data_IF_938777833534
#
_entry.id   IF_938777833534
#
_cell.length_a   1.000
_cell.length_b   1.000
_cell.length_c   1.000
_cell.angle_alpha   90.00
_cell.angle_beta   90.00
_cell.angle_gamma   90.00
#
_symmetry.space_group_name_H-M   'P 1'
#
loop_
_entity.id
_entity.type
_entity.pdbx_description
1 polymer ?
#
# COMPACT_ATOMS: atom_id res chain seq x y z
N UNK A 1 0.29 13.86 4.93
CA UNK A 1 1.43 13.45 4.27
C UNK A 1 1.39 11.99 4.17
N UNK A 2 1.54 11.71 2.96
CA UNK A 2 1.16 9.90 2.68
C UNK A 2 1.79 9.01 3.49
N UNK A 3 2.73 9.24 3.47
CA UNK A 3 3.85 8.23 4.26
C UNK A 3 3.77 8.33 5.17
N UNK A 4 2.98 9.34 6.09
CA UNK A 4 2.77 9.29 7.53
C UNK A 4 1.56 8.45 7.77
N UNK A 5 0.80 8.60 6.62
CA UNK A 5 -0.74 8.08 6.61
C UNK A 5 -0.56 6.70 6.51
N UNK A 6 0.27 6.25 5.69
CA UNK A 6 0.73 4.86 5.65
C UNK A 6 1.30 4.20 6.62
N UNK A 7 2.33 4.94 7.52
CA UNK A 7 2.47 3.89 9.15
C UNK A 7 1.60 4.02 9.88
N UNK A 8 0.80 4.76 9.73
CA UNK A 8 -0.66 5.46 10.95
C UNK A 8 -1.35 4.20 10.26
N UNK A 9 -1.84 3.88 9.22
CA UNK A 9 -2.25 2.95 8.42
C UNK A 9 -1.86 1.36 8.86
N UNK A 10 -0.34 1.35 8.46
CA UNK A 10 -0.11 -0.04 8.84
C UNK A 10 0.65 -0.46 10.09
N UNK A 11 0.64 0.82 11.03
CA UNK A 11 0.52 0.02 12.68
C UNK A 11 -1.16 -0.09 13.11
N UNK A 12 -2.30 0.82 12.71
CA UNK A 12 -3.54 0.21 12.85
C UNK A 12 -4.33 -0.68 12.22
N UNK A 13 -4.22 -1.06 11.09
CA UNK A 13 -5.06 -2.27 11.03
C UNK A 13 -4.58 -3.26 10.80
N UNK A 14 -5.46 -4.46 11.26
CA UNK A 14 -5.05 -5.79 11.01
C UNK A 14 -4.34 -6.46 9.85
N UNK A 15 -3.58 -7.60 10.22
CA UNK A 15 -3.04 -8.34 9.11
C UNK A 15 -4.56 -9.72 8.96
N UNK A 16 -5.47 -8.90 8.63
CA UNK A 16 -6.39 -10.01 8.10
C UNK A 16 -7.09 -10.33 7.21
N UNK A 17 -8.44 -11.12 6.33
CA UNK A 17 -8.30 -10.80 5.23
C UNK A 17 -10.16 -10.29 5.20
N UNK A 18 -10.44 -10.11 6.51
CA UNK A 18 -12.46 -9.42 6.93
C UNK A 18 -12.38 -8.58 5.58
N UNK A 19 -13.24 -8.24 5.37
CA UNK A 19 -13.64 -7.39 4.43
C UNK A 19 -13.84 -5.68 4.87
N UNK A 20 -14.52 -5.35 6.12
CA UNK A 20 -13.94 -4.33 6.68
C UNK A 20 -12.25 -3.78 6.51
N UNK A 21 -11.70 -4.88 6.72
CA UNK A 21 -9.96 -4.40 6.50
C UNK A 21 -9.76 -3.84 5.47
N UNK A 22 -10.21 -5.16 4.79
CA UNK A 22 -9.66 -5.14 2.87
C UNK A 22 -10.28 -3.69 2.19
N UNK A 23 -11.57 -3.34 2.57
CA UNK A 23 -12.31 -1.97 2.23
C UNK A 23 -11.39 -0.80 2.78
N UNK A 24 -10.66 -0.97 3.90
CA UNK A 24 -10.03 0.33 4.64
C UNK A 24 -8.66 0.62 3.79
N UNK A 25 -8.06 -0.63 3.97
CA UNK A 25 -7.01 -0.81 2.86
C UNK A 25 -7.21 -0.39 1.17
N UNK A 26 -7.76 -0.55 0.77
CA UNK A 26 -8.18 -0.04 -0.69
C UNK A 26 -8.80 1.15 -0.79
N UNK A 27 -9.23 1.57 0.21
CA UNK A 27 -9.32 3.35 0.06
C UNK A 27 -8.71 3.99 0.49
N UNK A 28 -7.70 3.48 1.44
CA UNK A 28 -6.38 3.81 1.00
C UNK A 28 -5.84 4.12 -0.07
N UNK A 29 -5.16 2.79 -0.94
CA UNK A 29 -4.56 2.49 -1.99
C UNK A 29 -5.39 3.66 -2.90
N UNK A 30 -6.86 3.81 -3.22
CA UNK A 30 -7.24 4.79 -4.40
C UNK A 30 -6.82 6.25 -4.12
N UNK A 31 -7.44 6.79 -2.41
CA UNK A 31 -6.35 8.02 -2.07
C UNK A 31 -5.03 8.03 -2.67
N UNK A 32 -4.10 6.97 -3.15
CA UNK A 32 -2.59 7.20 -3.25
C UNK A 32 -2.49 7.86 -4.59
N UNK A 33 -3.36 6.73 -5.55
CA UNK A 33 -3.65 6.83 -6.87
C UNK A 33 -4.38 8.28 -7.27
N UNK A 34 -4.99 8.74 -6.46
CA UNK A 34 -5.71 10.18 -6.81
C UNK A 34 -4.54 11.47 -6.66
N UNK A 35 -3.57 11.14 -6.00
CA UNK A 35 -2.77 12.32 -6.25
C UNK A 35 -1.80 12.34 -7.23
N UNK A 36 -2.22 13.69 -7.94
CA UNK A 36 -1.85 14.30 -9.38
C UNK A 36 -0.60 14.76 -8.90
N UNK A 37 -0.53 15.80 -8.16
CA UNK A 37 0.38 16.98 -7.43
C UNK A 37 2.04 16.15 -7.38
N UNK A 38 2.06 14.90 -6.61
CA UNK A 38 3.16 14.31 -6.55
C UNK A 38 3.18 12.90 -6.79
N UNK A 39 4.40 12.27 -7.39
CA UNK A 39 4.05 10.53 -7.48
C UNK A 39 4.29 9.95 -6.37
N UNK A 40 3.33 9.23 -5.75
CA UNK A 40 3.59 8.91 -4.55
C UNK A 40 3.85 7.42 -4.33
N UNK A 41 5.24 6.78 -3.58
CA UNK A 41 6.34 5.89 -3.32
C UNK A 41 5.04 5.03 -3.01
N UNK A 42 4.12 4.46 -4.05
CA UNK A 42 3.36 3.72 -4.11
C UNK A 42 3.75 2.14 -4.44
N UNK A 43 5.15 2.21 -5.33
CA UNK A 43 5.96 0.59 -5.50
C UNK A 43 6.27 0.30 -3.58
N UNK A 44 6.66 1.43 -3.15
CA UNK A 44 7.30 1.09 -1.87
C UNK A 44 5.74 0.64 -0.54
N UNK A 45 5.12 1.54 -0.29
CA UNK A 45 4.11 0.99 0.01
C UNK A 45 3.63 -0.65 -0.26
N UNK A 46 3.30 -0.90 -1.30
CA UNK A 46 3.01 -2.27 -1.82
C UNK A 46 3.93 -3.28 -1.16
N UNK A 47 5.30 -3.26 -1.58
CA UNK A 47 6.45 -3.89 -0.84
C UNK A 47 6.35 -4.58 -0.01
N UNK A 48 6.62 -3.39 1.22
CA UNK A 48 6.35 -2.82 2.34
C UNK A 48 5.04 -4.29 3.26
N UNK A 49 3.80 -3.59 2.50
CA UNK A 49 2.28 -4.41 3.26
C UNK A 49 2.66 -5.97 2.61
N UNK A 50 2.91 -5.90 1.42
CA UNK A 50 3.31 -7.59 1.03
C UNK A 50 4.08 -8.50 2.45
N UNK A 51 5.30 -7.49 2.88
CA UNK A 51 6.07 -8.07 3.95
C UNK A 51 5.52 -8.50 5.01
N UNK A 52 5.27 -7.00 5.55
CA UNK A 52 4.56 -6.72 7.05
C UNK A 52 3.02 -7.17 7.05
N UNK A 53 2.25 -7.48 6.37
CA UNK A 53 0.69 -8.10 6.22
C UNK A 53 0.22 -8.51 4.92
N UNK A 54 1.12 -10.03 4.69
CA UNK A 54 0.84 -10.79 3.54
C UNK A 54 -0.34 -11.34 3.44
N UNK A 55 -1.64 -11.49 4.65
CA UNK A 55 -2.62 -12.09 4.72
C UNK A 55 -3.46 -11.00 3.76
N UNK A 56 -3.39 -9.82 4.49
CA UNK A 56 -4.25 -8.54 4.15
C UNK A 56 -3.72 -8.10 2.62
N UNK A 57 -2.54 -8.20 2.06
CA UNK A 57 -2.21 -7.99 0.50
C UNK A 57 -2.88 -9.11 -0.53
N UNK A 58 -2.23 -10.38 -0.11
CA UNK A 58 -3.14 -11.25 -0.76
C UNK A 58 -4.57 -10.81 -1.03
N UNK A 59 -5.23 -11.33 -0.03
CA UNK A 59 -6.95 -10.47 0.28
C UNK A 59 -7.21 -9.59 -0.69
N UNK A 60 -6.81 -8.35 -0.55
CA UNK A 60 -6.76 -7.14 -1.66
C UNK A 60 -6.44 -7.51 -3.05
N UNK A 61 -5.67 -8.11 -2.53
CA UNK A 61 -5.08 -8.42 -4.26
C UNK A 61 -6.22 -9.32 -4.83
N UNK A 62 -7.18 -10.32 -3.87
CA UNK A 62 -8.33 -10.99 -4.67
C UNK A 62 -9.51 -10.10 -4.56
N UNK A 63 -9.55 -9.39 -4.40
CA UNK A 63 -11.13 -8.31 -4.20
C UNK A 63 -10.92 -7.18 -5.05
N UNK A 64 -10.00 -7.04 -5.70
CA UNK A 64 -9.82 -5.93 -6.60
C UNK A 64 -9.71 -6.95 -8.42
N UNK A 65 -10.62 -5.56 -9.07
CA UNK A 65 -11.07 -5.96 -10.44
C UNK A 65 -9.76 -5.91 -11.29
N UNK A 66 -9.49 -7.46 -11.98
CA UNK A 66 -8.22 -6.88 -13.03
C UNK A 66 -8.39 -5.38 -13.64
N UNK A 67 -9.54 -5.49 -14.44
CA UNK A 67 -9.12 -3.87 -15.27
C UNK A 67 -9.34 -2.89 -14.41
N UNK A 68 -9.62 -2.78 -12.50
CA UNK A 68 -8.82 -1.53 -11.76
C UNK A 68 -7.80 -1.56 -11.73
N UNK A 69 -7.48 0.44 -12.19
CA UNK A 69 -5.77 0.60 -12.03
C UNK A 69 -5.15 -0.09 -10.63
N UNK A 70 -5.99 -0.12 -9.28
CA UNK A 70 -5.57 -0.69 -8.24
C UNK A 70 -4.42 -2.05 -8.68
N UNK A 71 -5.26 -2.75 -9.28
CA UNK A 71 -4.77 -4.00 -9.81
C UNK A 71 -3.29 -4.20 -10.13
N UNK A 72 -2.69 -2.80 -11.10
CA UNK A 72 -1.50 -2.93 -11.39
C UNK A 72 -0.58 -2.53 -10.31
N UNK A 73 -1.03 -2.22 -9.43
CA UNK A 73 -0.57 -1.87 -7.81
C UNK A 73 0.08 -3.43 -7.42
N UNK A 74 -1.09 -4.49 -7.77
CA UNK A 74 -0.42 -5.67 -6.93
C UNK A 74 0.68 -6.48 -7.88
N UNK A 75 0.89 -6.04 -8.74
CA UNK A 75 1.63 -6.43 -9.87
C UNK A 75 3.06 -6.11 -9.93
N UNK A 76 3.44 -4.94 -8.64
CA UNK A 76 5.04 -4.15 -8.77
C UNK A 76 5.65 -5.28 -7.76
N UNK A 77 6.86 -5.04 -7.85
CA UNK A 77 8.00 -5.45 -6.66
C UNK A 77 9.41 -5.46 -6.77
N UNK A 78 9.93 -5.25 -5.87
CA UNK A 78 10.85 -4.35 -5.27
C UNK A 78 11.33 -4.66 -4.47
N UNK A 79 13.14 -4.76 -4.04
CA UNK A 79 13.46 -5.33 -2.78
C UNK A 79 12.91 -4.62 -2.04
N UNK A 80 13.11 -5.15 -0.71
CA UNK A 80 12.11 -5.04 0.50
C UNK A 80 13.61 -3.78 1.36
N UNK A 81 14.50 -3.93 1.22
CA UNK A 81 15.78 -3.33 1.92
C UNK A 81 15.63 -1.54 1.06
N UNK A 82 15.38 -1.78 -0.55
CA UNK A 82 15.21 -0.68 -1.21
C UNK A 82 14.22 0.11 -1.18
N UNK A 83 13.12 -0.22 -0.24
CA UNK A 83 11.66 0.14 -0.74
C UNK A 83 11.71 0.92 0.73
N UNK A 84 12.01 -0.10 1.94
CA UNK A 84 12.59 1.13 3.21
C UNK A 84 13.32 1.80 3.01
N UNK A 85 14.59 1.82 2.56
CA UNK A 85 15.14 3.05 2.12
C UNK A 85 14.52 4.32 1.76
N UNK A 86 13.35 4.21 0.25
CA UNK A 86 13.02 4.90 -0.37
C UNK A 86 12.17 5.51 -0.22
N UNK A 87 11.34 4.99 1.05
CA UNK A 87 10.14 4.99 2.04
C UNK A 87 10.86 6.24 2.71
N UNK A 88 11.70 5.95 3.72
CA UNK A 88 12.24 7.02 4.65
C UNK A 88 12.45 8.55 4.44
N UNK A 89 13.02 8.61 2.84
CA UNK A 89 13.43 9.71 2.26
C UNK A 89 12.06 10.97 2.13
N UNK A 90 10.97 10.18 1.94
CA UNK A 90 9.68 11.14 2.16
C UNK A 90 9.47 11.30 3.44
N UNK A 91 10.03 10.85 4.68
CA UNK A 91 9.68 11.12 5.98
C UNK A 91 10.80 12.43 6.60
N UNK A 92 12.23 12.53 5.76
CA UNK A 92 12.72 13.48 6.45
C UNK A 92 12.76 14.85 4.78
N UNK A 93 11.58 15.09 4.41
CA UNK A 93 11.40 15.93 3.45
C UNK A 93 10.79 16.88 4.39
#
# INVERSE_FOLDING_TARGET
MIVREFFDLIDTIPNRDDSETIQKFLRYLQGVLRIKQVVPPAVEIMTIVKACKPILYHAARRSVLTSSNLYMLFQVDMDLELANERIRKYTQR
#
